data_IF_820867889938
#
_entry.id   IF_820867889938
#
_cell.length_a   1.000
_cell.length_b   1.000
_cell.length_c   1.000
_cell.angle_alpha   90.00
_cell.angle_beta   90.00
_cell.angle_gamma   90.00
#
_symmetry.space_group_name_H-M   'P 1'
#
loop_
_entity.id
_entity.type
_entity.pdbx_description
1 polymer ?
#
# COMPACT_ATOMS: atom_id res chain seq x y z
N UNK A 1 11.04 28.21 -13.17
CA UNK A 1 11.59 26.98 -14.38
C UNK A 1 11.59 25.88 -13.65
N UNK A 2 12.09 24.87 -14.27
CA UNK A 2 11.82 22.81 -13.12
C UNK A 2 13.11 22.98 -12.51
N UNK A 3 14.06 23.90 -13.30
CA UNK A 3 15.18 23.83 -12.93
C UNK A 3 15.74 24.48 -11.36
N UNK A 4 14.76 25.52 -11.25
CA UNK A 4 14.92 26.16 -9.42
C UNK A 4 13.86 25.33 -8.99
N UNK A 5 12.88 24.74 -9.39
CA UNK A 5 12.51 23.87 -8.14
C UNK A 5 13.30 22.70 -7.71
N UNK A 6 13.99 22.38 -8.95
CA UNK A 6 14.56 21.37 -8.52
C UNK A 6 15.95 21.52 -7.57
N UNK A 7 16.48 22.77 -7.58
CA UNK A 7 17.28 23.20 -6.61
C UNK A 7 17.03 23.87 -5.37
N UNK A 8 15.64 24.36 -5.38
CA UNK A 8 15.11 24.00 -3.81
C UNK A 8 14.66 23.13 -3.53
N UNK A 9 14.67 22.47 -4.29
CA UNK A 9 13.62 20.57 -3.59
C UNK A 9 15.43 19.86 -2.91
N UNK A 10 16.17 20.20 -3.73
CA UNK A 10 18.24 19.94 -2.77
C UNK A 10 17.99 20.35 -1.77
N UNK A 11 17.88 21.69 -1.59
CA UNK A 11 18.13 22.37 -0.22
C UNK A 11 16.99 21.94 0.61
N UNK A 12 15.64 21.85 0.32
CA UNK A 12 14.84 21.61 1.09
C UNK A 12 15.04 20.06 1.77
N UNK A 13 15.79 19.04 1.18
CA UNK A 13 16.20 17.89 1.21
C UNK A 13 17.42 17.82 2.19
N UNK A 14 18.34 18.68 2.01
CA UNK A 14 19.21 18.84 3.21
C UNK A 14 18.91 18.96 4.45
N UNK A 15 17.95 20.38 4.32
CA UNK A 15 17.15 20.87 5.55
C UNK A 15 16.55 20.05 6.09
N UNK A 16 16.74 18.67 5.46
CA UNK A 16 15.70 17.47 6.09
C UNK A 16 13.86 17.88 6.15
N UNK A 17 13.71 18.76 5.34
CA UNK A 17 12.44 19.19 5.35
C UNK A 17 11.92 18.49 4.21
N UNK A 18 11.55 17.21 4.04
CA UNK A 18 10.89 16.09 2.84
C UNK A 18 9.86 16.31 2.77
N UNK A 19 8.55 16.72 3.35
CA UNK A 19 7.49 17.23 2.62
C UNK A 19 7.28 18.15 1.56
N UNK A 20 8.28 19.45 2.06
CA UNK A 20 8.55 20.73 1.01
C UNK A 20 9.21 19.66 -0.14
N UNK A 21 10.64 19.55 0.01
CA UNK A 21 11.05 18.30 -0.98
C UNK A 21 10.25 18.10 -2.16
N UNK A 22 9.48 16.75 -1.53
CA UNK A 22 8.53 16.29 -2.28
C UNK A 22 7.07 16.85 -2.99
N UNK A 23 6.52 17.75 -2.69
CA UNK A 23 6.07 18.87 -3.20
C UNK A 23 6.36 19.86 -4.27
N UNK A 24 8.03 20.49 -4.45
CA UNK A 24 8.66 21.15 -5.01
C UNK A 24 9.29 20.24 -6.18
N UNK A 25 9.39 18.95 -5.71
CA UNK A 25 10.15 17.61 -6.85
C UNK A 25 8.46 17.34 -7.97
N UNK A 26 7.04 17.50 -7.04
CA UNK A 26 5.94 17.18 -7.49
C UNK A 26 5.51 18.32 -8.54
N UNK A 27 5.91 18.94 -8.24
CA UNK A 27 5.86 20.99 -9.24
C UNK A 27 7.14 20.45 -10.06
N UNK A 28 8.22 20.22 -9.96
CA UNK A 28 8.95 19.94 -11.47
C UNK A 28 8.77 19.06 -12.17
N UNK A 29 8.36 18.16 -11.56
CA UNK A 29 7.70 16.85 -12.46
C UNK A 29 6.87 17.23 -13.28
N UNK A 30 5.65 18.60 -12.53
CA UNK A 30 4.22 18.75 -13.77
C UNK A 30 4.87 19.74 -14.66
N UNK A 31 6.21 20.55 -14.78
CA UNK A 31 6.74 21.13 -15.58
C UNK A 31 8.40 20.52 -16.87
N UNK A 32 8.75 19.43 -16.07
CA UNK A 32 9.18 18.76 -16.89
C UNK A 32 9.09 16.94 -16.64
N UNK A 33 8.47 16.77 -17.61
CA UNK A 33 7.73 14.98 -16.78
C UNK A 33 8.42 13.77 -17.41
N UNK A 34 9.47 14.44 -18.03
CA UNK A 34 10.37 13.87 -18.60
C UNK A 34 11.86 13.50 -18.16
N UNK A 35 11.94 14.33 -16.77
CA UNK A 35 13.43 14.83 -16.76
C UNK A 35 13.37 13.18 -15.58
N UNK A 36 14.60 12.07 -15.67
CA UNK A 36 14.67 11.65 -15.12
C UNK A 36 15.09 11.58 -13.84
N UNK A 37 15.89 12.61 -13.46
CA UNK A 37 16.75 13.33 -11.72
C UNK A 37 15.79 13.53 -11.41
N UNK A 38 14.76 14.10 -11.89
CA UNK A 38 13.60 14.30 -10.94
C UNK A 38 12.90 13.42 -10.00
N UNK A 39 12.42 12.06 -11.20
CA UNK A 39 11.88 11.07 -10.48
C UNK A 39 12.92 10.27 -9.69
N UNK A 40 14.22 10.14 -9.46
CA UNK A 40 14.99 9.90 -8.99
C UNK A 40 15.32 10.60 -8.00
N UNK A 41 15.79 11.85 -7.76
CA UNK A 41 15.67 12.76 -6.12
C UNK A 41 13.97 12.21 -5.52
N UNK A 42 12.86 12.22 -6.31
CA UNK A 42 11.62 12.33 -5.09
C UNK A 42 11.48 10.54 -4.95
N UNK A 43 12.05 9.94 -5.21
CA UNK A 43 12.19 8.27 -4.97
C UNK A 43 13.28 8.30 -3.33
N UNK A 44 14.79 9.63 -3.54
CA UNK A 44 14.74 8.97 -2.67
C UNK A 44 14.42 9.98 -1.49
N UNK A 45 13.34 11.02 -1.73
CA UNK A 45 12.30 11.59 -0.47
C UNK A 45 11.97 10.32 0.01
N UNK A 46 11.25 9.52 -1.07
CA UNK A 46 10.35 8.52 -0.49
C UNK A 46 10.75 7.16 -0.06
N UNK A 47 12.23 7.37 0.25
CA UNK A 47 12.80 6.34 0.83
C UNK A 47 12.81 7.15 2.24
N UNK A 48 13.27 8.49 2.50
CA UNK A 48 13.21 9.44 3.81
C UNK A 48 12.00 9.03 4.73
N UNK A 49 10.93 9.62 3.47
CA UNK A 49 9.57 9.23 4.50
C UNK A 49 9.22 7.90 4.54
N UNK A 50 9.56 6.63 4.16
CA UNK A 50 9.32 5.25 4.29
C UNK A 50 7.82 5.40 3.38
N UNK A 51 8.31 6.07 2.30
CA UNK A 51 6.98 5.50 1.44
C UNK A 51 7.51 4.50 0.33
N UNK A 52 8.07 3.54 0.44
CA UNK A 52 8.85 2.04 -0.23
C UNK A 52 8.39 2.32 -1.55
N UNK A 53 6.97 1.75 -1.99
CA UNK A 53 6.47 1.56 -2.57
C UNK A 53 6.28 2.35 -4.16
N UNK A 54 6.37 3.67 -3.77
CA UNK A 54 6.09 5.23 -4.04
C UNK A 54 7.60 5.19 -4.68
N UNK A 55 8.82 5.06 -3.73
CA UNK A 55 9.99 5.49 -4.37
C UNK A 55 10.39 4.34 -4.91
N UNK A 56 10.13 3.23 -5.04
CA UNK A 56 10.54 2.06 -6.21
C UNK A 56 9.32 2.05 -7.86
N UNK A 57 8.32 3.05 -7.45
CA UNK A 57 7.72 3.42 -8.43
C UNK A 57 8.72 4.75 -9.27
N UNK A 58 8.80 5.72 -8.41
CA UNK A 58 9.68 6.94 -9.47
C UNK A 58 10.99 6.70 -9.74
N UNK A 59 11.74 5.41 -8.86
CA UNK A 59 12.62 5.06 -9.47
C UNK A 59 12.63 3.93 -10.49
N UNK A 60 11.69 3.55 -10.80
CA UNK A 60 11.32 2.48 -11.82
C UNK A 60 11.25 3.47 -13.79
N UNK A 61 10.61 4.74 -12.93
CA UNK A 61 10.05 5.50 -13.59
C UNK A 61 11.56 6.62 -14.17
N UNK A 62 12.12 6.85 -13.36
CA UNK A 62 14.18 7.48 -13.66
C UNK A 62 14.16 6.48 -14.66
N UNK A 63 14.43 4.78 -14.77
CA UNK A 63 15.04 3.89 -15.82
C UNK A 63 14.60 3.73 -16.57
N UNK A 64 12.96 4.14 -16.69
CA UNK A 64 12.60 4.51 -18.28
C UNK A 64 12.89 5.40 -19.00
N UNK A 65 13.03 6.49 -18.36
CA UNK A 65 13.22 7.63 -18.25
C UNK A 65 14.60 7.74 -19.23
N UNK A 66 15.34 7.26 -18.21
CA UNK A 66 16.86 7.03 -18.22
C UNK A 66 17.57 5.72 -18.14
N UNK A 67 17.59 4.50 -18.52
CA UNK A 67 18.10 3.13 -18.67
C UNK A 67 19.73 3.33 -17.96
N UNK A 68 20.64 4.23 -18.55
CA UNK A 68 21.59 4.91 -17.81
C UNK A 68 21.52 5.81 -16.56
N UNK A 69 21.17 5.68 -15.79
CA UNK A 69 20.70 6.71 -14.57
C UNK A 69 21.23 5.55 -13.50
N UNK A 70 22.29 5.32 -13.14
CA UNK A 70 22.82 4.88 -12.18
C UNK A 70 22.13 4.68 -10.55
N UNK A 71 22.02 6.14 -10.28
CA UNK A 71 21.25 6.71 -8.66
C UNK A 71 19.76 6.05 -8.67
N UNK A 72 18.87 5.78 -10.24
CA UNK A 72 17.66 5.36 -10.28
C UNK A 72 17.68 4.07 -9.78
N UNK A 73 18.77 3.37 -10.26
CA UNK A 73 19.13 1.62 -9.54
C UNK A 73 19.60 1.71 -8.10
N UNK A 74 20.27 2.79 -7.52
CA UNK A 74 20.58 2.91 -6.23
C UNK A 74 19.32 3.00 -5.31
N UNK A 75 18.10 4.03 -5.60
CA UNK A 75 17.06 4.57 -5.17
C UNK A 75 16.24 3.00 -5.28
N UNK A 76 15.85 2.26 -6.53
CA UNK A 76 15.45 1.00 -6.47
C UNK A 76 15.89 -0.21 -5.63
N UNK A 77 17.10 -0.28 -5.65
CA UNK A 77 17.68 -1.43 -4.54
C UNK A 77 17.59 -0.38 -2.97
N UNK A 78 17.69 0.38 -2.79
CA UNK A 78 17.58 0.47 -1.19
C UNK A 78 16.33 0.55 -0.90
N UNK A 79 15.07 0.98 -1.70
CA UNK A 79 13.83 1.05 -1.75
C UNK A 79 13.14 -0.60 -1.57
N UNK A 80 13.57 -1.27 -2.49
CA UNK A 80 13.80 -3.00 -2.07
C UNK A 80 13.81 -3.79 -1.08
N UNK A 81 15.65 -3.83 -0.73
CA UNK A 81 16.21 -3.70 0.73
C UNK A 81 14.88 -3.24 2.00
N UNK A 82 14.38 -2.36 2.15
CA UNK A 82 13.29 -1.62 3.14
C UNK A 82 12.30 -2.68 2.51
N UNK A 83 11.88 -3.17 1.80
CA UNK A 83 10.31 -3.65 1.93
C UNK A 83 10.80 -5.25 1.42
N UNK A 84 12.11 -5.68 2.17
CA UNK A 84 12.19 -7.15 2.37
C UNK A 84 12.39 -7.70 1.49
N UNK A 85 12.26 -7.08 -0.18
CA UNK A 85 12.25 -7.91 -1.54
C UNK A 85 14.29 -7.65 -1.62
N UNK A 86 15.07 -9.02 -1.23
CA UNK A 86 16.44 -8.95 -1.26
C UNK A 86 16.70 -9.07 -3.21
N UNK A 87 15.68 -9.78 -3.78
CA UNK A 87 16.61 -10.43 -5.00
C UNK A 87 16.26 -9.37 -5.82
N UNK A 88 15.41 -8.65 -5.79
CA UNK A 88 14.55 -7.63 -6.94
C UNK A 88 15.88 -6.80 -6.20
N UNK A 89 16.08 -6.40 -4.92
CA UNK A 89 17.22 -5.08 -4.66
C UNK A 89 18.43 -5.63 -5.30
N UNK A 90 19.16 -6.52 -5.53
CA UNK A 90 20.35 -7.56 -5.88
C UNK A 90 20.46 -7.11 -7.23
N UNK A 91 19.06 -7.36 -7.95
CA UNK A 91 19.44 -7.06 -9.63
C UNK A 91 19.07 -6.08 -10.12
N UNK A 92 18.67 -4.98 -8.99
CA UNK A 92 18.72 -3.17 -9.30
C UNK A 92 20.15 -3.53 -9.47
N UNK A 93 20.61 -3.39 -8.16
CA UNK A 93 21.92 -3.16 -7.40
C UNK A 93 23.10 -3.17 -8.62
N UNK A 94 23.04 -4.29 -8.58
CA UNK A 94 24.16 -5.02 -10.01
C UNK A 94 23.92 -4.17 -11.55
N UNK A 95 22.51 -3.89 -12.09
CA UNK A 95 22.59 -2.94 -12.80
C UNK A 95 23.09 -1.39 -12.63
N UNK A 96 23.13 -1.04 -11.92
CA UNK A 96 23.70 -0.06 -10.97
C UNK A 96 25.32 -0.15 -10.69
N UNK A 97 25.31 -0.81 -10.44
CA UNK A 97 27.28 -1.32 -10.31
C UNK A 97 27.72 -1.16 -11.81
N UNK A 98 27.36 -2.32 -12.63
CA UNK A 98 27.39 -1.91 -14.01
C UNK A 98 27.52 -0.50 -14.62
N UNK A 99 27.40 0.19 -14.46
CA UNK A 99 26.70 1.63 -14.86
C UNK A 99 27.93 2.18 -14.13
N UNK A 100 28.24 2.27 -13.20
CA UNK A 100 28.88 3.11 -11.95
C UNK A 100 29.62 2.17 -10.98
N UNK A 101 30.88 1.32 -11.81
CA UNK A 101 32.09 0.58 -11.23
C UNK A 101 32.94 1.21 -10.02
N UNK A 102 32.73 2.07 -9.87
CA UNK A 102 33.82 2.75 -8.79
C UNK A 102 32.78 3.07 -7.48
N UNK A 103 31.36 2.86 -7.62
CA UNK A 103 30.59 3.48 -6.34
C UNK A 103 30.31 2.47 -5.00
N UNK A 104 31.31 2.59 -4.23
CA UNK A 104 30.90 1.18 -3.38
C UNK A 104 29.76 0.61 -2.45
N UNK A 105 28.82 1.86 -2.58
CA UNK A 105 27.22 1.88 -2.02
C UNK A 105 26.84 0.95 -2.69
N UNK A 106 27.05 0.31 -4.01
CA UNK A 106 26.29 -0.79 -4.72
C UNK A 106 26.80 -2.41 -4.26
N UNK A 107 28.46 -1.90 -4.38
CA UNK A 107 28.98 -3.32 -3.84
C UNK A 107 28.46 -3.60 -1.80
N UNK A 108 28.07 -2.49 -1.35
CA UNK A 108 28.00 -2.54 0.20
C UNK A 108 26.47 -3.20 0.12
N UNK A 109 25.42 -2.35 -0.47
CA UNK A 109 24.13 -3.26 -0.54
C UNK A 109 24.32 -4.38 -1.45
N UNK A 110 24.69 -4.99 -2.57
CA UNK A 110 24.60 -5.67 -3.01
C UNK A 110 25.38 -7.14 -1.75
N UNK A 111 26.33 -6.85 -1.02
CA UNK A 111 27.27 -7.73 0.20
C UNK A 111 25.85 -8.00 1.01
N UNK A 112 25.14 -6.85 1.71
CA UNK A 112 24.16 -6.55 2.44
C UNK A 112 22.62 -7.68 2.11
N UNK A 113 22.72 -7.20 0.93
CA UNK A 113 21.51 -8.59 -0.03
C UNK A 113 21.89 -9.96 0.05
N UNK A 114 23.21 -10.06 -0.03
CA UNK A 114 23.85 -11.45 -0.24
C UNK A 114 23.43 -12.37 1.44
N UNK A 115 24.04 -11.24 2.39
CA UNK A 115 23.74 -12.08 3.56
C UNK A 115 22.42 -12.20 3.61
N UNK A 116 21.59 -10.97 3.73
CA UNK A 116 19.85 -11.19 3.93
C UNK A 116 19.55 -12.46 3.25
N UNK A 117 19.35 -12.52 2.03
CA UNK A 117 19.03 -13.56 1.26
C UNK A 117 20.01 -15.07 2.17
N UNK A 118 20.57 -14.97 1.96
CA UNK A 118 21.74 -16.57 2.83
C UNK A 118 21.01 -16.77 4.34
N UNK A 119 20.60 -15.79 5.35
CA UNK A 119 19.80 -16.26 6.49
C UNK A 119 18.74 -16.52 6.06
N UNK A 120 17.70 -16.12 4.73
CA UNK A 120 16.24 -16.06 4.67
C UNK A 120 16.22 -18.03 4.37
N UNK A 121 17.70 -18.13 2.91
CA UNK A 121 17.29 -19.79 2.96
C UNK A 121 18.33 -20.31 3.92
N UNK A 122 18.62 -20.20 5.13
CA UNK A 122 18.93 -20.77 6.04
C UNK A 122 18.54 -21.11 7.54
N UNK A 123 17.20 -20.63 7.42
CA UNK A 123 15.78 -22.03 7.97
C UNK A 123 15.46 -22.95 7.42
N UNK A 124 16.44 -24.03 6.87
CA UNK A 124 16.40 -25.51 6.83
C UNK A 124 17.27 -26.14 7.33
N UNK A 125 17.89 -26.47 8.32
CA UNK A 125 18.09 -28.23 8.37
C UNK A 125 16.96 -29.02 8.57
N UNK A 126 16.75 -29.76 7.58
CA UNK A 126 16.55 -31.17 7.54
C UNK A 126 17.87 -32.08 7.67
N UNK A 127 17.88 -32.83 9.22
CA UNK A 127 18.92 -33.84 9.06
C UNK A 127 18.49 -34.86 9.16
N UNK A 128 18.70 -35.67 8.21
CA UNK A 128 18.76 -37.01 8.00
C UNK A 128 19.62 -37.88 8.93
N UNK A 129 19.44 -38.98 9.52
CA UNK A 129 19.49 -39.44 11.02
C UNK A 129 21.00 -40.22 11.18
N UNK A 130 21.39 -40.38 12.29
CA UNK A 130 22.28 -41.61 13.22
C UNK A 130 23.11 -40.51 13.57
N UNK A 131 23.45 -40.76 14.43
CA UNK A 131 24.19 -41.54 15.14
C UNK A 131 24.68 -41.38 17.00
N UNK A 132 23.71 -42.23 17.51
CA UNK A 132 23.84 -42.71 19.07
C UNK A 132 24.58 -41.97 20.34
N UNK A 133 23.57 -42.06 21.16
CA UNK A 133 24.10 -42.41 22.84
C UNK A 133 24.82 -41.10 23.72
N UNK A 134 24.43 -40.83 24.44
CA UNK A 134 25.40 -40.87 26.16
C UNK A 134 24.81 -39.94 27.13
N UNK A 135 23.48 -40.02 27.76
CA UNK A 135 23.60 -40.08 29.38
C UNK A 135 23.14 -38.47 30.19
N UNK A 136 22.48 -38.81 31.02
CA UNK A 136 22.80 -37.88 32.15
C UNK A 136 22.83 -36.58 32.79
N UNK A 137 21.99 -35.67 33.32
CA UNK A 137 21.77 -35.87 34.95
C UNK A 137 20.92 -34.15 35.23
N UNK A 138 20.03 -34.34 36.05
CA UNK A 138 18.95 -33.71 36.81
C UNK A 138 18.89 -31.93 36.70
N UNK A 139 17.64 -31.76 37.35
CA UNK A 139 17.13 -31.69 38.15
C UNK A 139 15.95 -30.73 38.85
N UNK A 140 14.79 -30.33 39.18
CA UNK A 140 14.12 -29.32 39.49
C UNK A 140 14.47 -27.34 40.17
N UNK A 141 13.82 -26.82 39.62
CA UNK A 141 12.38 -26.38 40.31
C UNK A 141 11.55 -24.86 40.23
N UNK A 142 10.37 -24.76 39.67
CA UNK A 142 9.71 -24.38 40.51
C UNK A 142 9.60 -22.98 41.37
N UNK A 143 8.91 -21.97 41.55
CA UNK A 143 7.79 -21.68 41.09
C UNK A 143 7.46 -20.20 41.75
N UNK A 144 6.85 -19.15 40.70
CA UNK A 144 6.58 -17.77 41.80
C UNK A 144 5.28 -17.14 40.79
N UNK A 145 4.19 -16.93 41.98
CA UNK A 145 2.76 -16.40 41.07
C UNK A 145 2.64 -15.04 41.05
N UNK A 146 2.09 -14.27 39.42
CA UNK A 146 1.01 -14.04 39.65
C UNK A 146 1.32 -12.16 39.61
N UNK A 147 -0.03 -10.81 39.39
CA UNK A 147 -0.15 -10.16 37.88
C UNK A 147 -0.19 -9.20 38.37
N UNK A 148 0.18 -8.19 37.34
CA UNK A 148 -0.19 -7.04 36.93
C UNK A 148 0.76 -5.86 36.35
N UNK A 149 -0.09 -5.04 34.97
CA UNK A 149 -1.46 -4.66 34.33
C UNK A 149 -1.08 -4.66 32.91
N UNK A 150 -1.94 -4.51 32.06
CA UNK A 150 -1.41 -5.13 30.33
C UNK A 150 -0.88 -3.95 29.75
N UNK A 151 0.56 -3.92 29.23
CA UNK A 151 1.16 -3.19 28.47
C UNK A 151 0.78 -2.99 27.08
N UNK A 152 0.29 -2.74 26.36
CA UNK A 152 -0.35 -2.68 24.78
C UNK A 152 1.32 -2.76 24.54
N UNK A 153 1.44 -4.15 24.03
CA UNK A 153 2.73 -4.24 22.99
C UNK A 153 2.29 -4.48 21.76
N UNK A 154 2.49 -3.71 21.06
CA UNK A 154 2.55 -3.05 19.93
C UNK A 154 3.19 -4.41 19.00
N UNK A 155 2.27 -5.54 18.81
CA UNK A 155 2.70 -6.79 18.50
C UNK A 155 3.17 -6.78 17.00
N UNK A 156 4.45 -6.71 16.49
CA UNK A 156 5.13 -6.77 15.18
C UNK A 156 4.36 -7.86 14.28
N UNK A 157 3.28 -7.60 13.05
CA UNK A 157 2.33 -8.80 12.09
C UNK A 157 2.93 -9.67 12.46
N UNK A 158 2.52 -10.81 13.03
CA UNK A 158 3.09 -12.27 12.54
C UNK A 158 3.09 -12.92 11.63
N UNK A 159 2.16 -12.30 10.64
CA UNK A 159 2.19 -12.60 8.87
C UNK A 159 2.52 -11.11 8.40
N UNK A 160 2.90 -11.06 6.71
CA UNK A 160 3.00 -9.90 5.94
C UNK A 160 2.05 -10.45 4.77
N UNK A 161 1.63 -9.14 4.69
CA UNK A 161 0.16 -9.44 3.41
C UNK A 161 0.76 -8.10 2.26
N UNK A 162 0.45 -8.95 1.35
CA UNK A 162 0.91 -7.97 -0.25
C UNK A 162 -0.64 -7.85 -0.97
N UNK A 163 -0.71 -6.86 -1.56
CA UNK A 163 -2.09 -6.44 -2.23
C UNK A 163 -1.54 -5.81 -3.77
N UNK A 164 -2.49 -7.00 -4.79
CA UNK A 164 -2.33 -6.04 -5.94
C UNK A 164 -3.64 -5.82 -6.71
N UNK A 165 -4.13 -5.20 -7.84
CA UNK A 165 -5.37 -4.88 -8.22
C UNK A 165 -5.55 -5.04 -9.69
N UNK A 166 -6.54 -5.97 -10.21
CA UNK A 166 -7.01 -6.25 -11.50
C UNK A 166 -8.81 -4.93 -11.47
N UNK A 167 -8.86 -4.42 -13.03
CA UNK A 167 -10.24 -3.21 -12.80
C UNK A 167 -11.04 -3.95 -12.15
N UNK A 168 -11.60 -5.06 -11.85
CA UNK A 168 -12.82 -5.68 -11.20
C UNK A 168 -12.82 -6.32 -9.79
N UNK A 169 -10.98 -7.04 -9.66
CA UNK A 169 -10.68 -7.31 -8.80
C UNK A 169 -9.51 -6.55 -7.77
N UNK A 170 -9.81 -7.60 -6.57
CA UNK A 170 -8.64 -7.02 -6.17
C UNK A 170 -7.79 -8.50 -5.24
N UNK A 171 -6.66 -8.69 -5.29
CA UNK A 171 -6.18 -9.73 -4.79
C UNK A 171 -5.26 -9.29 -3.61
N UNK A 172 -5.42 -9.89 -3.21
CA UNK A 172 -4.53 -10.12 -1.45
C UNK A 172 -3.89 -11.62 -1.02
N UNK A 173 -2.91 -11.52 -0.61
CA UNK A 173 -1.75 -12.14 -0.72
C UNK A 173 -0.98 -12.31 0.97
N UNK A 174 -1.58 -13.30 1.54
CA UNK A 174 -1.29 -13.43 3.18
C UNK A 174 -0.04 -14.15 3.21
N UNK A 175 1.10 -14.14 3.38
CA UNK A 175 2.45 -15.02 3.56
C UNK A 175 2.18 -16.10 4.76
N UNK A 176 1.97 -16.76 4.73
CA UNK A 176 1.55 -18.08 5.39
C UNK A 176 1.98 -18.92 5.69
N UNK A 177 3.39 -19.19 5.80
CA UNK A 177 3.88 -20.76 6.02
C UNK A 177 3.18 -21.97 7.38
N UNK A 178 3.17 -23.33 6.96
CA UNK A 178 3.08 -24.32 7.30
C UNK A 178 1.62 -24.44 8.12
N UNK A 179 0.96 -23.51 7.71
CA UNK A 179 -0.83 -23.60 8.78
C UNK A 179 -1.75 -24.18 7.74
N UNK A 180 -2.11 -24.76 8.76
CA UNK A 180 -3.22 -26.42 8.15
C UNK A 180 -4.46 -25.55 7.61
N UNK A 181 -4.98 -26.36 6.50
CA UNK A 181 -6.73 -25.54 6.23
C UNK A 181 -7.52 -25.37 6.93
N UNK A 182 -7.36 -26.15 7.78
CA UNK A 182 -8.79 -26.20 8.79
C UNK A 182 -8.41 -25.03 9.89
N UNK A 183 -7.08 -24.58 10.10
CA UNK A 183 -7.20 -23.36 11.09
C UNK A 183 -7.43 -21.98 10.72
N UNK A 184 -7.60 -21.78 9.42
CA UNK A 184 -7.95 -20.46 8.36
C UNK A 184 -9.26 -20.26 8.64
N UNK A 185 -10.11 -19.22 8.88
CA UNK A 185 -11.51 -18.62 8.41
C UNK A 185 -11.06 -17.45 7.63
N UNK A 186 -11.84 -17.23 6.81
CA UNK A 186 -12.15 -16.03 5.77
C UNK A 186 -13.81 -15.74 5.57
N UNK A 187 -14.20 -14.32 6.44
CA UNK A 187 -15.10 -13.92 5.82
C UNK A 187 -15.26 -12.39 5.49
N UNK A 188 -16.24 -12.56 4.32
CA UNK A 188 -16.44 -11.87 3.38
C UNK A 188 -17.05 -10.94 3.69
N UNK A 189 -17.21 -9.70 4.39
CA UNK A 189 -18.54 -8.39 4.39
C UNK A 189 -18.74 -7.31 3.43
N UNK A 190 -19.89 -7.01 3.46
CA UNK A 190 -20.12 -5.55 1.93
C UNK A 190 -18.57 -4.86 2.00
N UNK A 191 -17.99 -4.57 2.85
CA UNK A 191 -17.18 -3.57 2.79
C UNK A 191 -15.83 -3.90 4.00
N UNK A 192 -15.34 -5.13 4.45
CA UNK A 192 -14.78 -5.64 5.28
C UNK A 192 -14.07 -7.04 4.98
N UNK A 193 -13.09 -7.20 5.11
CA UNK A 193 -12.36 -8.74 5.10
C UNK A 193 -11.99 -8.71 6.18
N UNK A 194 -12.17 -9.90 6.50
CA UNK A 194 -11.93 -10.84 7.81
C UNK A 194 -11.16 -12.01 7.79
N UNK A 195 -9.64 -12.75 7.75
CA UNK A 195 -9.08 -13.44 7.91
C UNK A 195 -8.61 -14.11 9.26
N UNK A 196 -8.89 -15.20 10.07
CA UNK A 196 -8.36 -15.60 11.20
C UNK A 196 -7.57 -16.69 10.86
N UNK A 197 -6.30 -16.79 11.66
CA UNK A 197 -5.84 -17.49 11.76
C UNK A 197 -5.57 -18.48 13.24
N UNK A 198 -6.30 -19.72 13.64
CA UNK A 198 -6.36 -20.08 14.85
C UNK A 198 -4.98 -21.57 14.35
N UNK A 199 -4.13 -21.17 14.95
CA UNK A 199 -3.46 -22.55 15.23
C UNK A 199 -3.09 -23.06 16.36
N UNK A 200 -3.36 -24.46 17.08
CA UNK A 200 -3.48 -24.74 18.85
C UNK A 200 -2.04 -24.46 19.14
N UNK A 201 -2.26 -23.64 20.00
CA UNK A 201 -1.34 -23.28 21.01
C UNK A 201 -0.16 -21.98 20.61
N UNK A 202 -0.59 -21.82 20.02
CA UNK A 202 -0.32 -19.65 19.46
C UNK A 202 -1.60 -18.82 19.29
N UNK A 203 -1.37 -17.66 19.89
CA UNK A 203 -1.61 -16.60 19.25
C UNK A 203 -2.86 -16.66 18.01
N UNK A 204 -3.94 -16.20 18.09
CA UNK A 204 -5.18 -16.13 17.31
C UNK A 204 -4.32 -15.51 16.51
N UNK A 205 -4.14 -15.35 14.92
CA UNK A 205 -3.84 -14.22 14.04
C UNK A 205 -5.34 -13.77 13.31
N UNK A 206 -5.57 -11.97 13.44
CA UNK A 206 -6.46 -11.58 12.68
C UNK A 206 -6.43 -10.41 12.05
N UNK A 207 -6.95 -10.32 10.76
CA UNK A 207 -6.48 -9.51 9.80
C UNK A 207 -8.08 -9.27 9.19
N UNK A 208 -8.19 -7.62 9.78
CA UNK A 208 -9.45 -7.46 9.58
C UNK A 208 -9.53 -5.77 9.36
N UNK A 209 -8.82 -5.77 7.84
CA UNK A 209 -9.00 -4.10 7.00
C UNK A 209 -10.74 -3.88 6.45
N UNK A 210 -10.79 -2.72 7.03
CA UNK A 210 -11.91 -2.06 6.55
C UNK A 210 -11.64 -1.65 4.80
N UNK A 211 -12.12 -2.35 3.62
CA UNK A 211 -11.36 -1.83 2.57
C UNK A 211 -12.37 -0.63 2.08
N UNK A 212 -11.27 -0.17 1.06
CA UNK A 212 -11.77 1.36 0.60
C UNK A 212 -12.95 1.21 -0.18
N UNK A 213 -13.42 0.08 -1.02
CA UNK A 213 -14.56 0.39 -1.92
C UNK A 213 -15.55 -0.67 -1.13
N UNK A 214 -16.30 -0.74 -1.25
CA UNK A 214 -17.71 -2.41 -1.19
C UNK A 214 -17.27 -3.61 -2.44
N UNK A 215 -16.97 -4.46 -1.83
CA UNK A 215 -17.06 -5.75 -2.66
C UNK A 215 -18.69 -6.82 -2.89
N UNK A 216 -18.57 -7.48 -3.62
CA UNK A 216 -19.13 -8.44 -3.66
C UNK A 216 -18.95 -9.83 -3.05
N UNK A 217 -19.42 -10.01 -1.90
CA UNK A 217 -19.33 -11.07 -0.87
C UNK A 217 -19.41 -12.32 -2.24
N UNK A 218 -20.29 -12.72 -2.34
CA UNK A 218 -20.86 -13.63 -3.64
C UNK A 218 -20.18 -14.36 -4.67
N UNK A 219 -18.86 -13.24 -5.00
CA UNK A 219 -18.30 -13.30 -6.08
C UNK A 219 -16.79 -13.42 -5.67
N UNK A 220 -16.25 -13.19 -4.11
CA UNK A 220 -14.99 -13.52 -3.64
C UNK A 220 -15.03 -14.91 -3.48
N UNK A 221 -13.44 -15.25 -3.71
CA UNK A 221 -12.96 -16.48 -3.48
C UNK A 221 -11.68 -16.26 -2.49
N UNK A 222 -11.09 -17.82 -2.04
CA UNK A 222 -9.44 -17.57 -1.31
C UNK A 222 -9.23 -18.75 -1.92
N UNK A 223 -8.29 -18.86 -1.94
CA UNK A 223 -7.45 -20.30 -1.10
C UNK A 223 -6.32 -20.40 -0.83
N UNK A 224 -6.07 -21.67 -0.06
CA UNK A 224 -5.20 -21.96 0.98
C UNK A 224 -3.97 -22.71 0.30
N UNK A 225 -3.04 -21.82 -0.04
CA UNK A 225 -1.55 -22.94 -0.01
C UNK A 225 -0.56 -22.84 1.01
N UNK A 226 0.11 -24.31 1.21
CA UNK A 226 1.10 -24.27 1.85
C UNK A 226 2.06 -23.09 2.64
N UNK A 227 2.11 -21.97 1.63
CA UNK A 227 3.28 -21.05 2.28
C UNK A 227 2.08 -19.40 2.08
N UNK A 228 1.02 -19.45 1.47
CA UNK A 228 -0.02 -17.96 1.74
C UNK A 228 -1.27 -18.41 1.76
N UNK A 229 -1.96 -17.18 2.27
CA UNK A 229 -3.32 -17.67 1.31
C UNK A 229 -3.73 -16.42 0.04
N UNK A 230 -4.33 -16.75 -0.92
CA UNK A 230 -3.99 -16.02 -1.68
C UNK A 230 -5.97 -15.57 -1.80
N UNK A 231 -6.63 -14.36 -1.61
CA UNK A 231 -7.76 -13.93 -1.47
C UNK A 231 -8.13 -12.87 -2.80
N UNK A 232 -8.85 -13.15 -3.69
CA UNK A 232 -9.96 -12.41 -4.40
C UNK A 232 -10.92 -11.75 -4.36
N UNK A 233 -11.01 -10.61 -4.26
CA UNK A 233 -12.25 -9.91 -3.66
C UNK A 233 -12.52 -8.98 -5.16
N UNK A 234 -13.87 -9.39 -5.30
CA UNK A 234 -14.73 -8.91 -6.28
C UNK A 234 -15.08 -7.25 -5.84
N UNK A 235 -14.83 -6.37 -7.02
CA UNK A 235 -15.19 -4.67 -6.80
C UNK A 235 -16.84 -4.92 -7.03
N UNK A 236 -17.26 -4.24 -5.96
CA UNK A 236 -18.79 -3.71 -6.44
C UNK A 236 -18.77 -2.58 -7.72
N UNK A 237 -17.55 -1.74 -7.56
CA UNK A 237 -17.39 -0.31 -8.40
C UNK A 237 -16.37 -0.44 -9.08
N UNK A 238 -16.42 -0.05 -10.74
CA UNK A 238 -14.79 0.04 -11.23
C UNK A 238 -14.02 1.44 -10.82
N UNK A 239 -14.18 1.25 -9.88
CA UNK A 239 -13.13 2.31 -9.24
C UNK A 239 -11.63 1.98 -9.19
N UNK A 240 -10.57 2.40 -9.16
CA UNK A 240 -9.11 2.22 -9.06
C UNK A 240 -9.17 2.48 -7.04
N UNK A 241 -8.85 1.59 -6.49
CA UNK A 241 -8.16 2.16 -5.14
C UNK A 241 -6.82 2.29 -4.79
N UNK A 242 -6.81 3.65 -4.10
CA UNK A 242 -5.34 4.15 -3.91
C UNK A 242 -4.99 3.46 -2.59
N UNK A 243 -5.45 2.62 -2.09
CA UNK A 243 -5.27 1.99 -1.06
C UNK A 243 -6.06 0.47 -0.41
N UNK A 244 -5.53 -0.42 -0.09
CA UNK A 244 -6.29 -1.04 0.40
C UNK A 244 -7.66 -0.94 1.61
N UNK A 245 -7.08 -0.26 2.72
CA UNK A 245 -7.89 0.20 3.43
C UNK A 245 -8.21 1.36 3.38
N UNK A 246 -9.51 2.06 4.08
CA UNK A 246 -10.19 3.24 4.32
C UNK A 246 -9.96 3.66 5.07
N UNK A 247 -8.95 5.02 4.71
CA UNK A 247 -8.32 5.57 5.44
C UNK A 247 -9.51 7.30 5.55
N UNK A 248 -9.45 7.64 7.02
CA UNK A 248 -10.43 8.95 7.10
C UNK A 248 -10.37 10.15 6.59
N UNK A 249 -8.60 10.36 5.92
CA UNK A 249 -7.85 10.99 5.24
C UNK A 249 -7.98 11.32 3.51
N UNK A 250 -8.83 10.81 3.41
CA UNK A 250 -8.54 10.61 1.40
C UNK A 250 -9.95 11.00 1.10
N UNK A 251 -10.77 12.33 1.37
CA UNK A 251 -11.63 12.94 0.47
C UNK A 251 -10.95 13.33 -1.02
N UNK A 252 -11.05 12.52 -2.14
CA UNK A 252 -10.86 12.70 -3.44
C UNK A 252 -12.30 12.68 -3.89
N UNK A 253 -12.40 13.94 -4.17
CA UNK A 253 -13.81 14.50 -5.18
C UNK A 253 -14.01 13.14 -6.38
N UNK A 254 -15.06 12.96 -6.60
CA UNK A 254 -15.11 12.07 -8.10
C UNK A 254 -15.30 12.91 -9.29
N UNK A 255 -13.94 12.59 -9.85
CA UNK A 255 -13.80 13.53 -11.19
C UNK A 255 -14.66 12.55 -12.27
N UNK A 256 -16.17 12.67 -12.75
CA UNK A 256 -16.89 12.03 -13.73
C UNK A 256 -16.01 12.87 -14.92
N UNK A 257 -15.20 11.65 -15.68
CA UNK A 257 -14.96 12.15 -17.15
C UNK A 257 -16.71 11.85 -18.03
N UNK A 258 -17.23 13.32 -18.21
CA UNK A 258 -18.07 12.80 -19.49
C UNK A 258 -17.39 13.26 -21.03
N UNK A 259 -17.32 11.83 -20.93
CA UNK A 259 -17.36 11.95 -22.69
C UNK A 259 -18.21 12.68 -23.64
N UNK A 260 -17.55 13.81 -23.93
CA UNK A 260 -17.95 15.00 -25.33
C UNK A 260 -18.74 13.68 -26.67
N UNK A 261 -20.09 12.88 -26.17
CA UNK A 261 -20.90 12.07 -27.29
C UNK A 261 -22.00 13.19 -27.85
N UNK A 262 -21.84 13.54 -29.24
CA UNK A 262 -22.99 14.14 -29.96
C UNK A 262 -24.31 13.55 -29.49
N UNK A 263 -25.13 14.52 -29.05
CA UNK A 263 -26.77 14.39 -29.33
C UNK A 263 -27.34 15.41 -29.69
N UNK A 264 -27.69 15.56 -30.79
CA UNK A 264 -28.74 16.36 -31.79
C UNK A 264 -30.01 17.33 -30.81
N UNK A 265 -30.07 18.16 -30.58
CA UNK A 265 -31.59 18.78 -30.41
C UNK A 265 -32.94 18.07 -30.99
N UNK A 266 -33.36 17.47 -29.70
CA UNK A 266 -35.06 17.78 -30.77
C UNK A 266 -35.51 17.95 -30.10
N UNK A 267 -36.12 19.36 -30.36
CA UNK A 267 -37.20 19.71 -29.60
C UNK A 267 -38.96 19.06 -30.19
N UNK A 268 -39.27 18.40 -29.16
CA UNK A 268 -40.59 17.94 -28.82
C UNK A 268 -41.05 19.02 -27.68
N UNK A 269 -41.89 19.73 -27.54
CA UNK A 269 -42.89 20.08 -26.86
C UNK A 269 -44.05 19.66 -26.78
N UNK A 270 -44.55 18.35 -25.80
CA UNK A 270 -45.85 18.43 -25.35
C UNK A 270 -46.59 18.55 -24.19
N UNK A 271 -47.17 19.78 -23.75
CA UNK A 271 -48.34 19.69 -22.66
C UNK A 271 -48.18 18.84 -21.28
N UNK A 272 -48.58 19.90 -20.48
CA UNK A 272 -49.25 19.41 -18.87
C UNK A 272 -50.25 19.36 -18.35
N UNK A 273 -51.07 18.22 -18.11
CA UNK A 273 -51.87 19.01 -16.94
C UNK A 273 -52.16 18.13 -15.35
N UNK A 274 -52.84 18.34 -14.28
CA UNK A 274 -53.29 19.58 -13.62
C UNK A 274 -52.93 19.20 -12.31
N UNK A 275 -53.76 19.51 -11.10
CA UNK A 275 -54.13 19.80 -9.65
C UNK A 275 -53.35 20.14 -8.61
N UNK A 276 -53.78 20.79 -7.73
CA UNK A 276 -54.55 22.00 -7.11
C UNK A 276 -54.47 22.32 -5.69
N UNK A 277 -54.91 23.33 -5.39
CA UNK A 277 -54.82 24.14 -4.26
C UNK A 277 -53.93 24.44 -3.20
N UNK A 278 -53.63 25.76 -2.83
CA UNK A 278 -54.48 26.93 -2.33
C UNK A 278 -54.56 26.37 -0.79
N UNK A 279 -54.19 27.83 -0.24
CA UNK A 279 -54.56 28.28 1.43
C UNK A 279 -53.89 29.39 1.86
N UNK A 280 -54.38 30.81 1.37
CA UNK A 280 -55.09 32.21 2.59
C UNK A 280 -53.68 31.82 3.54
N UNK A 281 -53.65 33.33 4.01
CA UNK A 281 -54.14 34.76 4.16
C UNK A 281 -53.24 35.29 4.65
N UNK A 282 -53.20 36.92 4.02
CA UNK A 282 -52.41 38.16 4.95
C UNK A 282 -53.26 39.40 4.44
N UNK A 283 -54.06 39.64 5.46
CA UNK A 283 -54.75 41.09 5.65
C UNK A 283 -53.54 41.75 6.54
N UNK A 284 -53.18 43.30 6.13
CA UNK A 284 -53.09 44.01 7.07
C UNK A 284 -52.74 45.57 5.74
N UNK A 285 -53.69 46.23 5.51
CA UNK A 285 -53.29 47.98 5.34
C UNK A 285 -54.04 48.60 5.73
N UNK A 286 -54.11 49.17 6.65
CA UNK A 286 -54.97 50.32 7.64
C UNK A 286 -54.81 51.92 6.40
N UNK A 287 -55.49 52.57 6.29
CA UNK A 287 -55.31 53.82 5.83
C UNK A 287 -56.55 54.46 6.65
N UNK A 288 -55.88 55.31 7.14
CA UNK A 288 -56.54 56.65 8.01
C UNK A 288 -57.31 57.59 7.71
N UNK A 289 -58.51 58.00 7.85
CA UNK A 289 -59.25 59.28 8.26
C UNK A 289 -59.35 60.17 7.20
N UNK A 290 -60.15 61.02 7.00
CA UNK A 290 -61.65 61.37 7.57
C UNK A 290 -62.25 62.32 7.07
N UNK A 291 -63.55 62.26 7.41
CA UNK A 291 -64.80 62.81 7.00
C UNK A 291 -65.46 63.49 5.38
#
# INVERSE_FOLDING_TARGET
MASDLELKAKEAFEDDNYDLAYDLLTQAIGLSPNNADLYADRAQVNIKVNNLTEAVSDANKAIELNPSHSKAYLRKGTACIKLEEYQTAKAALEMGASLAPGDSKFTDLIKDCDELIAEESGVIPIQEESTTQGAATKAVEAENDLPEPPTVTVVKPKYRHEFYQKPDEMVITIFAKGIPRDSITVDFGEQILSVTINIPCKDAYVFQPRLFGKIIPSKCRYEVLSTKIEICLAKADHIQWTSLEFNKGSTVAQRFSVLPGNLRLRVLALFPPPYILVTTEKLVYFFIYVA
#
